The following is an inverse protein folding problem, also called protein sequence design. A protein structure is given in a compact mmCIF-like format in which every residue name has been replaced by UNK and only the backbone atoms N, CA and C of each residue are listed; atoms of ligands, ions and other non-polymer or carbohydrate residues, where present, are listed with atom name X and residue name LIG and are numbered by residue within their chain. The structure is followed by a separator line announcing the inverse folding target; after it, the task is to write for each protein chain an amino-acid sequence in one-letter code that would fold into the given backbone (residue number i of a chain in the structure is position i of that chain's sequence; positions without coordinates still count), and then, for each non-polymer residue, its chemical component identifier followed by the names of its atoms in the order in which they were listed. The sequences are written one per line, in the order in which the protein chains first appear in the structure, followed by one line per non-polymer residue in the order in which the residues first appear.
data_IF_137857896649
#
_entry.id   IF_137857896649
#
_cell.length_a   1.000
_cell.length_b   1.000
_cell.length_c   1.000
_cell.angle_alpha   90.00
_cell.angle_beta   90.00
_cell.angle_gamma   90.00
#
_symmetry.space_group_name_H-M   'P 1'
#
loop_
_entity.id
_entity.type
_entity.pdbx_description
1 polymer ?
#
# COMPACT_ATOMS: atom_id res chain seq x y z
N UNK A 1 -49.65 -15.39 -41.84
CA UNK A 1 -49.31 -13.82 -40.48
C UNK A 1 -49.09 -14.93 -39.34
N UNK A 2 -48.82 -16.37 -38.98
CA UNK A 2 -48.61 -16.65 -37.69
C UNK A 2 -47.36 -17.04 -37.63
N UNK A 3 -46.44 -16.98 -38.65
CA UNK A 3 -44.88 -17.33 -38.26
C UNK A 3 -44.61 -16.13 -37.91
N UNK A 4 -44.46 -14.95 -38.27
CA UNK A 4 -43.60 -14.05 -37.68
C UNK A 4 -43.72 -13.36 -36.94
N UNK A 5 -45.03 -14.02 -35.72
CA UNK A 5 -45.44 -13.43 -34.68
C UNK A 5 -44.51 -14.53 -33.79
N UNK A 6 -44.57 -15.80 -33.94
CA UNK A 6 -43.10 -16.44 -33.46
C UNK A 6 -41.84 -16.65 -33.26
N UNK A 7 -41.41 -16.13 -34.23
CA UNK A 7 -39.90 -16.13 -34.21
C UNK A 7 -40.12 -14.18 -33.70
N UNK A 8 -40.42 -13.27 -33.39
CA UNK A 8 -40.73 -11.86 -32.90
C UNK A 8 -40.53 -12.46 -31.06
N UNK A 9 -41.71 -13.39 -30.83
CA UNK A 9 -41.42 -13.77 -29.55
C UNK A 9 -40.26 -14.47 -28.77
N UNK A 10 -39.86 -15.22 -29.61
CA UNK A 10 -38.10 -16.05 -29.60
C UNK A 10 -37.15 -14.97 -29.07
N UNK A 11 -37.12 -14.21 -30.26
CA UNK A 11 -35.98 -13.13 -30.03
C UNK A 11 -36.17 -11.85 -29.14
N UNK A 12 -37.65 -11.51 -28.52
CA UNK A 12 -37.63 -10.83 -27.43
C UNK A 12 -36.94 -11.25 -26.08
N UNK A 13 -37.32 -13.10 -26.10
CA UNK A 13 -37.31 -13.92 -24.72
C UNK A 13 -36.17 -13.84 -24.76
N UNK A 14 -35.22 -14.36 -25.90
CA UNK A 14 -33.51 -14.02 -25.89
C UNK A 14 -32.88 -12.84 -25.48
N UNK A 15 -33.55 -11.66 -25.81
CA UNK A 15 -32.65 -10.11 -25.22
C UNK A 15 -33.35 -9.61 -24.01
N UNK A 16 -34.02 -10.07 -23.35
CA UNK A 16 -34.53 -10.57 -21.96
C UNK A 16 -33.98 -10.94 -20.87
N UNK A 17 -33.06 -11.98 -21.32
CA UNK A 17 -32.19 -13.23 -20.71
C UNK A 17 -30.95 -11.99 -20.40
N UNK A 18 -30.48 -11.22 -21.70
CA UNK A 18 -28.92 -10.68 -21.84
C UNK A 18 -29.06 -9.07 -21.08
N UNK A 19 -29.96 -8.85 -20.05
CA UNK A 19 -30.76 -7.66 -19.34
C UNK A 19 -30.53 -7.69 -17.88
N UNK A 20 -30.37 -9.21 -17.39
CA UNK A 20 -30.26 -9.10 -16.47
C UNK A 20 -29.38 -8.88 -15.68
N UNK A 21 -29.25 -7.67 -14.66
CA UNK A 21 -28.33 -7.46 -14.01
C UNK A 21 -27.43 -8.74 -13.78
N UNK A 22 -26.21 -9.01 -13.61
CA UNK A 22 -25.65 -9.62 -13.45
C UNK A 22 -25.48 -9.15 -11.56
N UNK A 23 -26.57 -9.26 -10.96
CA UNK A 23 -26.37 -8.83 -9.39
C UNK A 23 -26.55 -10.77 -8.44
N UNK A 24 -25.15 -10.90 -8.15
CA UNK A 24 -24.94 -12.09 -7.52
C UNK A 24 -25.82 -12.08 -5.96
N UNK A 25 -26.87 -12.65 -6.27
CA UNK A 25 -27.22 -13.14 -5.03
C UNK A 25 -26.17 -13.70 -3.86
N UNK A 26 -25.71 -13.22 -3.24
CA UNK A 26 -25.07 -14.08 -1.90
C UNK A 26 -25.95 -15.04 -1.75
N UNK A 27 -25.31 -16.50 -2.27
CA UNK A 27 -25.90 -17.66 -1.07
C UNK A 27 -25.83 -17.59 0.36
N UNK A 28 -26.50 -17.27 1.25
CA UNK A 28 -26.61 -17.60 2.60
C UNK A 28 -25.96 -19.30 2.47
N UNK A 29 -24.46 -18.69 3.11
CA UNK A 29 -23.81 -20.26 3.51
C UNK A 29 -22.76 -20.23 2.87
N UNK A 30 -21.90 -19.53 2.02
CA UNK A 30 -20.69 -19.89 1.42
C UNK A 30 -20.32 -19.30 2.19
N UNK A 31 -19.53 -20.31 2.90
CA UNK A 31 -18.36 -20.37 3.88
C UNK A 31 -16.57 -19.83 3.17
N UNK A 32 -16.80 -18.33 4.31
CA UNK A 32 -15.59 -17.51 3.38
C UNK A 32 -14.35 -18.64 3.42
N UNK A 33 -13.94 -19.21 2.19
CA UNK A 33 -12.44 -19.64 2.37
C UNK A 33 -11.43 -19.17 2.33
N UNK A 34 -11.39 -17.91 2.11
CA UNK A 34 -10.18 -16.45 2.72
C UNK A 34 -9.60 -17.12 3.43
N UNK A 35 -8.10 -16.71 3.35
CA UNK A 35 -6.92 -16.52 4.49
C UNK A 35 -7.36 -15.83 5.58
N UNK A 36 -7.14 -16.06 6.55
CA UNK A 36 -7.47 -15.24 8.11
C UNK A 36 -7.25 -13.81 7.71
N UNK A 37 -5.67 -14.01 8.13
CA UNK A 37 -4.65 -12.89 7.40
C UNK A 37 -3.89 -13.01 6.24
N UNK A 38 -3.36 -12.05 5.91
CA UNK A 38 -2.02 -11.98 4.63
C UNK A 38 -1.56 -10.34 5.47
N UNK A 39 -0.44 -11.07 5.84
CA UNK A 39 1.43 -9.98 6.37
C UNK A 39 1.65 -9.76 4.96
N UNK A 40 1.97 -8.00 4.82
CA UNK A 40 2.99 -7.64 3.69
C UNK A 40 3.76 -7.03 4.42
N UNK A 41 5.13 -7.24 3.82
CA UNK A 41 6.38 -6.31 3.37
C UNK A 41 6.03 -5.37 2.77
N UNK A 42 6.35 -4.31 2.81
CA UNK A 42 6.77 -3.36 1.68
C UNK A 42 7.76 -2.46 1.83
N UNK A 43 9.31 -2.51 1.19
CA UNK A 43 10.73 -2.70 1.71
C UNK A 43 10.64 -1.16 0.38
N UNK A 44 10.70 -0.18 1.50
CA UNK A 44 11.22 0.77 0.20
C UNK A 44 12.53 1.23 0.40
N UNK A 45 12.97 1.37 -1.21
CA UNK A 45 14.43 1.62 -1.74
C UNK A 45 15.33 0.52 -1.84
N UNK A 46 16.74 1.06 -1.96
CA UNK A 46 17.71 -0.04 -2.12
C UNK A 46 18.70 -0.07 -1.18
N UNK A 47 18.74 1.52 -0.08
CA UNK A 47 20.21 1.69 0.65
C UNK A 47 20.14 0.55 1.77
N UNK A 48 18.75 0.06 1.95
CA UNK A 48 18.68 -0.69 3.36
C UNK A 48 18.38 -2.54 2.47
N UNK A 49 18.58 -2.46 1.18
CA UNK A 49 18.33 -3.92 0.86
C UNK A 49 19.24 -4.94 1.45
N UNK A 50 20.46 -5.07 2.16
CA UNK A 50 21.09 -5.96 2.90
C UNK A 50 20.19 -6.54 4.33
N UNK A 51 20.07 -5.07 4.86
CA UNK A 51 18.80 -5.16 6.22
C UNK A 51 17.77 -6.32 5.61
N UNK A 52 17.01 -5.69 4.31
CA UNK A 52 16.02 -6.05 4.08
C UNK A 52 15.35 -7.71 3.50
N UNK A 53 16.79 -8.29 3.32
CA UNK A 53 17.07 -9.57 2.85
C UNK A 53 17.51 -10.02 3.57
N UNK A 54 18.21 -9.83 5.52
CA UNK A 54 18.33 -10.50 6.70
C UNK A 54 17.25 -10.37 7.26
N UNK A 55 15.79 -9.42 7.27
CA UNK A 55 14.31 -9.44 7.86
C UNK A 55 13.25 -10.79 7.23
N UNK A 56 13.64 -10.70 5.32
CA UNK A 56 13.20 -12.02 5.07
C UNK A 56 13.55 -13.13 4.88
N UNK A 57 15.12 -13.05 5.61
CA UNK A 57 15.30 -14.73 5.92
C UNK A 57 15.13 -14.51 7.33
N UNK A 58 14.65 -14.29 8.78
CA UNK A 58 14.47 -14.47 9.42
C UNK A 58 12.86 -14.82 9.72
N UNK A 59 12.35 -13.90 8.59
CA UNK A 59 10.78 -14.54 8.60
C UNK A 59 10.51 -16.02 8.14
N UNK A 60 11.63 -16.26 6.97
CA UNK A 60 11.29 -17.93 6.76
C UNK A 60 12.06 -18.51 7.79
N UNK A 61 13.22 -18.16 8.20
CA UNK A 61 13.59 -19.06 9.69
C UNK A 61 12.28 -19.68 10.55
N UNK A 62 11.58 -18.43 10.60
CA UNK A 62 10.32 -18.36 11.56
C UNK A 62 9.30 -19.18 11.26
N UNK A 63 8.87 -19.15 9.62
CA UNK A 63 7.97 -20.07 9.54
C UNK A 63 8.24 -21.76 9.56
N UNK A 64 9.46 -21.77 9.30
CA UNK A 64 9.82 -23.05 9.95
C UNK A 64 9.58 -23.87 11.09
N UNK A 65 8.77 -23.38 11.89
CA UNK A 65 8.08 -23.24 12.72
C UNK A 65 6.62 -24.32 12.54
N UNK A 66 5.98 -24.09 11.54
CA UNK A 66 4.88 -24.18 10.80
C UNK A 66 4.51 -23.52 11.76
N UNK A 67 4.40 -22.41 12.01
CA UNK A 67 3.58 -21.35 12.61
C UNK A 67 2.20 -20.45 11.77
N UNK A 68 2.40 -20.94 10.29
CA UNK A 68 1.66 -19.80 9.33
C UNK A 68 0.43 -20.17 9.38
N UNK A 69 -0.34 -20.99 9.90
CA UNK A 69 -1.70 -22.39 9.46
C UNK A 69 -1.96 -21.32 8.15
N UNK A 70 -2.66 -20.81 7.81
CA UNK A 70 -3.82 -20.72 6.69
C UNK A 70 -3.41 -19.47 6.55
N UNK A 71 -2.95 -18.57 7.50
CA UNK A 71 -2.19 -16.73 6.91
C UNK A 71 -1.44 -17.33 5.69
N UNK A 72 -1.06 -16.02 5.02
CA UNK A 72 0.19 -15.59 4.17
C UNK A 72 0.46 -14.60 4.35
N UNK A 73 2.11 -14.70 3.17
CA UNK A 73 3.56 -13.48 4.00
C UNK A 73 3.53 -13.52 2.35
N UNK A 74 3.54 -12.03 2.29
CA UNK A 74 4.36 -11.18 1.06
C UNK A 74 5.10 -10.61 1.25
N UNK A 75 5.91 -9.76 0.22
CA UNK A 75 6.92 -9.02 0.45
C UNK A 75 7.25 -8.28 -0.80
N UNK A 76 6.88 -7.18 -1.35
CA UNK A 76 7.79 -6.43 -2.14
C UNK A 76 8.97 -5.66 -2.16
N UNK A 77 10.09 -6.10 -2.94
CA UNK A 77 11.84 -5.44 -3.37
C UNK A 77 11.44 -4.83 -4.34
N UNK A 78 12.28 -3.70 -4.27
CA UNK A 78 12.50 -2.98 -5.12
C UNK A 78 14.08 -3.37 -6.13
N UNK A 79 14.18 -3.64 -7.03
CA UNK A 79 15.28 -3.76 -7.86
C UNK A 79 16.26 -2.93 -7.81
N UNK A 80 17.83 -3.33 -7.81
CA UNK A 80 19.44 -3.01 -7.54
C UNK A 80 19.00 -1.32 -8.70
N UNK A 81 18.32 -1.61 -9.85
CA UNK A 81 17.87 -0.44 -10.73
C UNK A 81 17.14 0.61 -10.52
N UNK A 82 16.34 0.23 -9.73
CA UNK A 82 15.23 1.42 -9.06
C UNK A 82 14.14 1.57 -10.16
N UNK A 83 13.85 0.70 -11.27
CA UNK A 83 13.10 0.76 -12.11
C UNK A 83 12.02 0.09 -11.83
N UNK A 84 12.15 -1.45 -10.96
CA UNK A 84 11.09 -1.98 -10.93
C UNK A 84 10.67 -2.44 -8.92
N UNK A 85 9.74 -2.74 -8.86
CA UNK A 85 9.47 -3.28 -7.16
C UNK A 85 8.87 -4.62 -7.50
N UNK A 86 9.59 -6.26 -7.14
CA UNK A 86 8.81 -7.49 -7.15
C UNK A 86 7.84 -7.74 -6.14
N UNK A 87 6.65 -8.15 -6.37
CA UNK A 87 5.68 -9.04 -5.39
C UNK A 87 6.37 -10.14 -5.07
N UNK A 88 6.65 -11.05 -4.44
CA UNK A 88 6.61 -12.25 -4.08
C UNK A 88 5.47 -12.96 -2.89
N UNK A 89 5.83 -13.81 -2.47
CA UNK A 89 4.72 -14.92 -1.14
C UNK A 89 5.51 -15.94 -1.08
N UNK A 90 5.59 -16.14 -0.06
CA UNK A 90 6.50 -16.82 0.78
C UNK A 90 5.82 -18.23 1.28
N UNK A 91 5.89 -19.09 0.70
CA UNK A 91 5.52 -20.93 0.73
C UNK A 91 5.70 -21.39 1.29
N UNK A 92 5.19 -22.08 2.76
CA UNK A 92 6.10 -23.33 3.58
C UNK A 92 5.33 -24.80 2.80
N UNK A 93 5.95 -25.62 2.07
CA UNK A 93 6.12 -26.87 1.52
C UNK A 93 6.68 -27.90 1.86
N UNK A 94 6.56 -28.91 2.13
CA UNK A 94 7.65 -30.00 2.59
C UNK A 94 8.62 -29.44 3.38
N UNK A 95 8.16 -28.97 4.41
CA UNK A 95 9.20 -28.57 5.33
C UNK A 95 10.33 -27.38 4.96
N UNK A 96 10.48 -26.94 3.74
CA UNK A 96 10.78 -25.69 2.95
C UNK A 96 9.98 -24.52 2.86
N UNK A 97 10.89 -23.50 2.96
CA UNK A 97 10.12 -22.12 2.14
C UNK A 97 10.69 -21.76 1.19
N UNK A 98 9.60 -21.51 -0.08
CA UNK A 98 9.94 -21.44 -1.18
C UNK A 98 9.20 -19.92 -1.19
N UNK A 99 10.03 -18.99 -1.97
CA UNK A 99 9.61 -17.88 -2.76
C UNK A 99 9.02 -17.64 -4.21
N UNK A 100 7.56 -17.68 -3.86
CA UNK A 100 6.91 -17.40 -5.28
C UNK A 100 6.81 -15.81 -5.95
N UNK A 101 7.46 -15.82 -7.02
CA UNK A 101 7.38 -14.33 -7.74
C UNK A 101 5.80 -14.46 -8.18
N UNK A 102 4.75 -13.60 -7.87
CA UNK A 102 3.94 -13.31 -7.87
C UNK A 102 3.39 -12.16 -9.40
N UNK A 103 4.15 -11.17 -9.18
CA UNK A 103 4.34 -10.46 -9.84
C UNK A 103 5.36 -8.74 -9.99
N UNK A 104 5.69 -8.53 -11.17
CA UNK A 104 6.69 -7.06 -11.36
C UNK A 104 6.33 -6.24 -11.85
N UNK A 105 6.74 -4.70 -11.15
CA UNK A 105 5.30 -3.49 -11.16
C UNK A 105 6.80 -2.70 -11.92
N UNK A 106 6.42 -1.96 -12.96
CA UNK A 106 7.08 -0.75 -13.38
C UNK A 106 7.14 0.25 -12.48
N UNK A 107 8.21 1.17 -11.59
CA UNK A 107 8.22 2.30 -11.33
C UNK A 107 8.43 3.20 -12.18
N UNK A 108 7.29 4.85 -11.16
CA UNK A 108 8.44 5.79 -12.09
C UNK A 108 9.67 6.25 -12.07
N UNK A 109 9.89 7.50 -12.52
CA UNK A 109 11.16 7.98 -12.16
C UNK A 109 11.07 8.18 -10.11
N UNK A 110 9.79 8.95 -10.33
CA UNK A 110 9.35 9.80 -8.70
C UNK A 110 7.76 8.70 -8.18
N UNK A 111 7.71 8.38 -6.98
CA UNK A 111 6.69 7.37 -6.63
C UNK A 111 5.44 8.27 -6.73
N UNK A 112 4.52 8.47 -7.13
CA UNK A 112 3.38 9.01 -7.51
C UNK A 112 2.49 8.42 -6.46
N UNK A 113 0.92 8.89 -5.83
CA UNK A 113 -0.13 7.87 -5.37
C UNK A 113 -0.83 7.40 -6.56
N UNK A 114 -0.70 7.72 -7.71
CA UNK A 114 -1.70 6.60 -8.70
C UNK A 114 -1.01 5.23 -8.48
N UNK A 115 0.61 5.47 -9.55
CA UNK A 115 1.38 4.25 -9.05
C UNK A 115 1.37 3.61 -7.65
N UNK A 116 1.47 3.57 -6.61
CA UNK A 116 1.45 3.50 -4.84
C UNK A 116 -0.10 2.72 -5.30
N UNK A 117 -1.04 3.43 -5.22
CA UNK A 117 -2.32 3.05 -5.52
C UNK A 117 -2.63 1.94 -6.14
N UNK A 118 -1.95 1.81 -7.67
CA UNK A 118 -2.16 0.50 -8.39
C UNK A 118 -1.08 -0.80 -8.01
N UNK A 119 -0.47 -0.66 -6.91
CA UNK A 119 0.62 -1.34 -6.59
C UNK A 119 -0.32 -2.16 -5.45
N UNK A 120 -0.60 -1.79 -4.32
CA UNK A 120 -1.62 -2.21 -3.27
C UNK A 120 -2.88 -2.66 -3.75
N UNK A 121 -3.43 -1.62 -4.53
CA UNK A 121 -4.93 -2.95 -5.20
C UNK A 121 -4.38 -4.07 -6.03
N UNK A 122 -3.62 -4.06 -6.49
CA UNK A 122 -2.92 -5.07 -7.00
C UNK A 122 -2.08 -6.03 -6.38
N UNK A 123 -1.65 -6.24 -5.10
CA UNK A 123 -1.49 -6.89 -3.80
C UNK A 123 -2.63 -7.06 -3.26
N UNK A 124 -3.78 -6.97 -3.40
CA UNK A 124 -5.18 -6.79 -2.50
C UNK A 124 -5.98 -8.14 -3.47
N UNK A 125 -5.46 -7.59 -4.66
CA UNK A 125 -6.79 -8.53 -6.01
C UNK A 125 -5.40 -9.58 -5.98
N UNK A 126 -4.27 -10.34 -5.58
CA UNK A 126 -3.80 -11.28 -5.99
C UNK A 126 -3.68 -11.60 -4.66
N UNK A 127 -3.66 -11.44 -3.69
CA UNK A 127 -3.95 -11.96 -1.96
C UNK A 127 -4.90 -11.49 -1.53
N UNK A 128 -6.63 -11.93 -1.88
CA UNK A 128 -7.89 -11.90 -0.99
C UNK A 128 -7.84 -12.43 0.20
N UNK A 129 -7.57 -11.75 0.97
CA UNK A 129 -7.70 -11.78 2.89
C UNK A 129 -8.67 -11.73 3.21
N UNK A 130 -9.03 -12.07 4.77
CA UNK A 130 -10.08 -11.70 5.66
C UNK A 130 -9.51 -10.10 6.59
N UNK A 131 -8.45 -10.09 6.37
CA UNK A 131 -7.60 -9.40 6.70
C UNK A 131 -6.61 -9.01 7.00
N UNK A 132 -5.59 -7.99 7.03
CA UNK A 132 -4.41 -7.08 6.27
C UNK A 132 -3.64 -6.88 7.65
N UNK A 133 -2.14 -7.18 7.73
CA UNK A 133 -0.92 -6.15 8.31
C UNK A 133 -0.20 -5.92 7.42
N UNK A 134 0.76 -4.91 7.80
CA UNK A 134 1.81 -4.45 6.71
C UNK A 134 2.43 -3.68 7.62
N UNK A 135 3.70 -4.07 7.23
CA UNK A 135 4.90 -3.60 7.57
C UNK A 135 5.64 -2.80 6.27
N UNK A 136 5.45 -1.55 6.67
CA UNK A 136 6.41 -0.84 6.66
C UNK A 136 8.07 -0.22 6.85
N UNK A 137 8.84 -0.83 5.68
CA UNK A 137 10.25 -0.54 5.94
C UNK A 137 11.17 -0.08 5.33
N UNK A 138 11.91 1.19 5.80
CA UNK A 138 12.39 1.71 5.09
C UNK A 138 13.11 2.89 5.52
N UNK A 139 13.77 3.77 5.07
CA UNK A 139 13.88 5.44 5.75
C UNK A 139 12.64 6.06 6.18
N UNK A 140 12.86 6.65 7.17
CA UNK A 140 12.18 8.25 7.35
C UNK A 140 12.66 9.20 8.18
N UNK A 141 12.19 10.53 7.75
CA UNK A 141 12.35 11.28 8.46
C UNK A 141 11.30 11.95 9.99
N UNK A 142 10.18 10.97 9.94
CA UNK A 142 9.15 11.28 11.09
C UNK A 142 8.26 12.78 10.47
N UNK A 143 8.11 13.69 10.97
CA UNK A 143 7.50 14.75 11.08
C UNK A 143 8.25 15.75 9.50
N UNK A 144 9.47 15.35 9.72
CA UNK A 144 10.26 16.23 8.46
C UNK A 144 9.54 16.27 7.06
N UNK A 145 9.51 17.27 6.32
CA UNK A 145 9.07 17.35 4.82
C UNK A 145 10.06 16.59 3.89
N UNK A 146 9.12 15.94 3.00
CA UNK A 146 10.08 15.78 1.69
C UNK A 146 10.84 16.84 0.76
N UNK A 147 11.56 17.35 1.11
CA UNK A 147 11.94 18.37 -0.06
C UNK A 147 12.98 17.86 -0.62
N UNK A 148 12.98 17.92 -1.79
CA UNK A 148 13.74 17.57 -3.01
C UNK A 148 15.13 18.78 -2.76
N UNK A 149 14.63 19.70 -2.25
CA UNK A 149 16.14 20.24 -2.31
C UNK A 149 16.30 20.78 -0.82
N UNK A 150 16.04 20.12 0.59
CA UNK A 150 16.33 20.21 1.76
C UNK A 150 17.01 18.93 2.53
N UNK A 151 16.60 18.13 1.08
CA UNK A 151 17.76 16.39 1.62
C UNK A 151 19.32 16.96 0.72
N UNK A 152 19.41 18.04 0.39
CA UNK A 152 20.59 18.19 -0.28
C UNK A 152 21.69 18.69 0.96
N UNK A 153 21.17 19.28 2.36
CA UNK A 153 21.91 19.85 2.93
C UNK A 153 22.51 18.69 4.21
N UNK A 154 23.16 18.31 3.75
CA UNK A 154 24.22 16.94 4.85
C UNK A 154 23.93 18.25 6.22
N UNK A 155 23.25 18.33 7.10
CA UNK A 155 23.34 19.20 8.74
C UNK A 155 22.35 20.60 7.98
N UNK A 156 21.23 20.41 7.66
CA UNK A 156 20.36 21.22 7.87
C UNK A 156 19.85 21.45 9.34
N UNK A 157 20.41 22.22 9.92
CA UNK A 157 19.91 23.30 11.29
C UNK A 157 18.35 23.47 10.77
N UNK A 158 17.30 23.08 11.62
CA UNK A 158 15.83 23.50 11.23
C UNK A 158 15.82 24.61 12.63
N UNK A 159 16.16 25.71 11.82
CA UNK A 159 15.25 27.24 12.52
C UNK A 159 13.71 26.42 13.16
N UNK A 160 13.76 26.83 14.58
CA UNK A 160 12.25 26.58 14.55
C UNK A 160 11.21 28.03 14.23
N UNK A 161 10.14 27.67 13.69
CA UNK A 161 9.34 28.98 13.08
C UNK A 161 7.82 29.15 14.72
N UNK A 162 9.13 30.00 14.95
CA UNK A 162 8.23 30.87 16.09
C UNK A 162 8.49 32.31 16.02
N UNK A 163 7.70 32.23 14.74
CA UNK A 163 7.34 33.95 14.66
C UNK A 163 5.96 34.48 15.35
N UNK A 164 5.64 34.77 15.98
CA UNK A 164 4.42 35.20 16.39
C UNK A 164 3.97 36.59 15.61
N UNK A 165 2.29 36.05 15.96
CA UNK A 165 1.07 37.31 14.93
C UNK A 165 0.58 37.10 13.78
N UNK A 166 -0.26 36.41 14.21
CA UNK A 166 -0.86 35.95 13.49
C UNK A 166 -2.38 35.48 14.57
N UNK A 167 -3.25 35.81 15.24
CA UNK A 167 -4.57 35.66 15.80
C UNK A 167 -5.71 35.13 14.51
N UNK A 168 -5.85 34.63 13.79
CA UNK A 168 -7.13 33.77 13.08
C UNK A 168 -7.18 32.89 14.19
N UNK A 169 -8.90 32.97 14.46
CA UNK A 169 -9.55 31.74 15.60
C UNK A 169 -9.86 30.59 14.24
N UNK A 170 -8.74 29.72 13.92
CA UNK A 170 -9.44 29.21 13.06
C UNK A 170 -10.42 27.96 13.85
N UNK A 171 -11.50 27.57 13.04
CA UNK A 171 -12.50 26.34 13.27
C UNK A 171 -11.70 25.07 13.51
N UNK A 172 -11.93 23.99 14.12
CA UNK A 172 -11.63 22.34 14.19
C UNK A 172 -11.04 22.00 12.62
N UNK A 173 -11.61 22.40 11.82
CA UNK A 173 -11.76 21.92 10.49
C UNK A 173 -10.23 22.68 9.88
N UNK A 174 -10.56 23.93 10.25
CA UNK A 174 -9.50 24.38 9.45
C UNK A 174 -7.75 24.16 9.79
N UNK A 175 -7.88 23.58 11.38
CA UNK A 175 -6.49 23.40 12.19
C UNK A 175 -6.17 22.07 11.21
N UNK A 176 -6.85 21.29 10.42
CA UNK A 176 -6.45 20.19 10.11
C UNK A 176 -6.28 19.99 8.46
N UNK A 177 -7.12 21.10 7.89
CA UNK A 177 -6.52 21.48 6.10
C UNK A 177 -5.04 21.85 6.06
N UNK A 178 -5.31 20.68 5.01
CA UNK A 178 -3.66 21.04 4.25
C UNK A 178 -3.70 22.60 3.77
N UNK A 179 -3.17 23.13 4.29
CA UNK A 179 -2.53 24.79 3.26
C UNK A 179 -2.41 24.56 2.35
N UNK A 180 -2.72 25.42 0.82
CA UNK A 180 -2.57 25.39 -0.50
C UNK A 180 -1.32 25.71 -0.42
N UNK A 181 -0.51 24.89 -1.39
CA UNK A 181 1.03 25.20 -1.16
C UNK A 181 2.11 24.85 -0.07
N UNK A 182 1.40 24.19 0.81
CA UNK A 182 2.73 23.57 2.02
C UNK A 182 3.02 22.34 1.97
N UNK A 183 4.23 22.11 2.05
CA UNK A 183 5.18 20.72 2.10
C UNK A 183 4.37 19.82 2.92
N UNK A 184 4.32 18.69 2.61
CA UNK A 184 3.24 17.70 3.46
C UNK A 184 4.80 17.32 4.07
N UNK A 185 4.66 17.42 5.60
CA UNK A 185 5.71 17.02 6.63
C UNK A 185 5.29 15.24 6.28
N UNK A 186 6.06 14.34 6.56
CA UNK A 186 6.39 12.86 7.06
C UNK A 186 6.73 11.72 5.64
N UNK A 187 7.60 11.64 4.94
CA UNK A 187 7.74 10.53 4.27
C UNK A 187 8.19 9.50 4.59
N UNK A 188 8.27 8.53 3.92
CA UNK A 188 8.98 7.22 4.25
C UNK A 188 9.57 6.97 2.55
N UNK A 189 11.08 6.59 2.57
CA UNK A 189 11.66 6.11 1.48
C UNK A 189 12.63 6.41 1.13
N UNK A 190 13.45 6.39 -0.06
CA UNK A 190 14.35 7.16 -0.65
C UNK A 190 14.27 7.96 -1.62
N UNK A 191 15.20 9.04 -1.42
CA UNK A 191 15.21 9.79 -2.36
C UNK A 191 16.79 9.45 -3.14
N UNK A 192 16.74 9.69 -4.74
CA UNK A 192 17.91 8.98 -5.18
C UNK A 192 18.42 10.46 -6.08
N UNK A 193 17.87 11.17 -6.92
CA UNK A 193 18.00 12.21 -6.97
C UNK A 193 17.15 13.72 -7.17
N UNK A 194 17.73 14.72 -7.62
CA UNK A 194 16.61 15.56 -7.65
C UNK A 194 15.75 15.48 -8.50
N UNK A 195 15.47 14.60 -9.42
CA UNK A 195 14.57 13.92 -10.49
C UNK A 195 14.10 12.40 -10.28
N UNK A 196 14.66 11.97 -9.42
CA UNK A 196 14.48 10.20 -8.70
C UNK A 196 14.18 10.15 -7.23
N UNK A 197 13.08 9.64 -6.69
CA UNK A 197 12.86 9.12 -5.69
C UNK A 197 12.04 8.24 -5.45
N UNK A 198 11.72 7.13 -4.75
CA UNK A 198 10.74 6.89 -4.02
C UNK A 198 10.12 6.84 -3.13
N UNK A 199 10.54 8.31 -2.47
CA UNK A 199 9.87 8.67 -1.00
C UNK A 199 8.67 9.16 -1.63
N UNK A 200 7.79 9.07 -0.23
CA UNK A 200 6.53 9.57 -0.51
C UNK A 200 5.81 9.91 0.92
N UNK A 201 4.85 10.71 0.75
CA UNK A 201 4.22 11.20 2.14
C UNK A 201 3.89 10.54 2.70
N UNK A 202 3.12 10.79 3.65
CA UNK A 202 2.88 9.38 4.53
C UNK A 202 0.74 9.41 3.97
N UNK A 203 0.22 11.01 3.63
CA UNK A 203 -0.64 11.06 2.92
C UNK A 203 -1.17 10.24 1.79
N UNK A 204 0.03 10.24 1.04
CA UNK A 204 0.08 9.00 -0.13
C UNK A 204 0.27 7.60 0.05
N UNK A 205 0.65 7.59 1.25
CA UNK A 205 0.13 6.39 1.63
C UNK A 205 -1.41 5.75 2.05
N UNK A 206 -2.00 6.62 3.24
CA UNK A 206 -3.39 6.48 3.60
C UNK A 206 -4.32 6.35 2.30
N UNK A 207 -4.11 7.40 0.85
CA UNK A 207 -4.70 6.91 -0.09
C UNK A 207 -4.90 6.14 -0.79
N UNK A 208 -3.60 5.23 -1.03
CA UNK A 208 -3.49 4.35 -1.37
C UNK A 208 -4.05 3.29 -0.74
N UNK A 209 -3.56 3.04 0.26
CA UNK A 209 -4.16 2.16 1.69
C UNK A 209 -5.89 1.96 1.44
N UNK A 210 -6.51 3.37 1.41
CA UNK A 210 -8.02 3.47 1.42
C UNK A 210 -8.21 3.26 0.20
N UNK A 211 -7.78 3.27 -0.83
CA UNK A 211 -7.88 3.03 -2.48
C UNK A 211 -8.20 1.39 -2.64
N UNK A 212 -7.68 0.38 -2.02
CA UNK A 212 -8.16 -0.99 -1.87
C UNK A 212 -9.30 -0.88 -1.37
N UNK A 213 -10.10 -0.68 -0.49
CA UNK A 213 -11.32 -0.54 0.18
C UNK A 213 -11.06 -1.95 1.27
N UNK A 214 -9.90 -2.23 1.45
CA UNK A 214 -9.86 -3.07 2.81
C UNK A 214 -9.22 -2.23 3.77
N UNK A 215 -9.48 -2.68 5.02
CA UNK A 215 -8.94 -2.33 6.33
C UNK A 215 -7.76 -2.48 6.47
N UNK A 216 -6.53 -2.48 7.12
CA UNK A 216 -5.13 -2.99 7.66
C UNK A 216 -5.56 -2.90 8.86
N UNK A 217 -5.38 -4.29 9.87
CA UNK A 217 -5.55 -4.29 11.32
C UNK A 217 -4.58 -3.46 11.42
N UNK A 218 -3.19 -3.90 11.59
CA UNK A 218 -2.04 -2.54 12.00
C UNK A 218 -1.21 -2.39 10.61
N UNK A 219 -0.56 -1.42 10.83
CA UNK A 219 0.72 -1.14 10.19
C UNK A 219 2.02 -1.04 11.73
N UNK A 220 3.13 -1.58 11.08
CA UNK A 220 4.02 -1.61 11.67
C UNK A 220 5.32 -1.00 10.59
N UNK A 221 5.95 0.25 11.45
CA UNK A 221 7.28 1.17 10.75
C UNK A 221 8.14 0.52 11.06
N UNK A 222 8.65 -0.20 10.27
CA UNK A 222 10.09 -0.64 10.66
C UNK A 222 11.13 0.25 10.13
N UNK A 223 11.23 2.07 10.44
CA UNK A 223 11.50 2.67 9.87
C UNK A 223 11.63 4.18 11.13
N UNK A 224 12.85 5.06 10.76
CA UNK A 224 13.18 5.89 11.57
C UNK A 224 11.83 7.16 11.81
N UNK A 225 12.08 7.43 13.52
CA UNK A 225 11.07 8.55 13.81
C UNK A 225 9.44 8.27 13.65
N UNK A 226 9.11 7.09 13.21
CA UNK A 226 7.35 7.17 12.77
C UNK A 226 6.59 6.88 14.18
N UNK A 227 7.16 6.73 15.38
CA UNK A 227 6.11 6.82 16.51
C UNK A 227 5.91 8.31 17.34
N UNK A 228 5.47 8.63 15.96
CA UNK A 228 4.92 10.28 16.32
C UNK A 228 3.31 10.36 16.07
N UNK A 229 2.18 11.24 16.73
CA UNK A 229 1.25 11.58 16.50
C UNK A 229 1.11 12.33 15.32
N UNK A 230 1.37 12.92 14.88
CA UNK A 230 1.60 13.23 13.43
C UNK A 230 1.28 12.41 12.85
N UNK A 231 2.27 10.96 12.33
CA UNK A 231 2.21 9.73 11.52
C UNK A 231 1.39 8.83 11.71
N UNK A 232 1.09 9.03 13.15
CA UNK A 232 -0.56 8.40 13.32
C UNK A 232 -1.96 8.85 12.82
N UNK A 233 -1.84 10.16 13.06
CA UNK A 233 -3.15 11.01 12.63
C UNK A 233 -3.29 10.65 11.25
N UNK A 234 -2.36 10.52 10.05
CA UNK A 234 -2.50 10.68 9.05
C UNK A 234 -2.98 9.68 8.36
N UNK A 235 -2.33 8.62 9.05
CA UNK A 235 -2.67 6.80 8.92
C UNK A 235 -3.70 6.14 9.96
N UNK A 236 -4.33 7.22 9.85
CA UNK A 236 -5.57 6.66 11.15
C UNK A 236 -6.92 5.80 10.46
N UNK A 237 -7.35 6.05 9.23
CA UNK A 237 -8.43 5.21 8.51
C UNK A 237 -7.71 4.37 7.76
#
# INVERSE_FOLDING_TARGET
MRIFTRNIALVVAAFVMLLAPACGEKKKGEEDNRPPQTLIFYFTGTKLAFYFYRNISAVKDAMRGDILGKSRILYLFQNSSKTQTELFELKYEEGLVKEVLLQTYQLPAVMDEQSLSYIFNDVIRQAPSKSYGLVMAGHSTGWIPMDPESTRVEGSRIESVGGAGATQQLTHEEYWRKNKGEHETRYIGETYSSSSSHGFDLSTLSNALSSTGVTFDYILFDACFMSNVEALYDIRN
#
